data_IF_432118014143
#
_entry.id   IF_432118014143
#
_cell.length_a   1.000
_cell.length_b   1.000
_cell.length_c   1.000
_cell.angle_alpha   90.00
_cell.angle_beta   90.00
_cell.angle_gamma   90.00
#
_symmetry.space_group_name_H-M   'P 1'
#
loop_
_entity.id
_entity.type
_entity.pdbx_description
1 polymer ?
#
# COMPACT_ATOMS: atom_id res chain seq x y z
N UNK A 1 2.54 8.76 -14.35
CA UNK A 1 2.74 7.66 -15.78
C UNK A 1 3.72 8.73 -16.40
N UNK A 2 4.40 8.77 -16.99
CA UNK A 2 5.32 9.75 -17.63
C UNK A 2 4.96 9.43 -19.47
N UNK A 3 4.75 8.64 -19.90
CA UNK A 3 4.98 8.06 -20.95
C UNK A 3 3.44 8.06 -21.48
N UNK A 4 3.38 8.98 -22.29
CA UNK A 4 1.34 9.56 -22.95
C UNK A 4 0.92 7.71 -23.20
N UNK A 5 1.34 6.94 -24.25
CA UNK A 5 0.56 6.08 -24.51
C UNK A 5 0.31 5.01 -23.12
N UNK A 6 1.03 4.58 -22.65
CA UNK A 6 0.67 4.26 -21.25
C UNK A 6 -0.14 4.85 -20.24
N UNK A 7 -0.11 6.27 -20.26
CA UNK A 7 -1.20 6.83 -19.16
C UNK A 7 -2.83 6.33 -19.91
N UNK A 8 -2.70 7.00 -21.18
CA UNK A 8 -3.72 6.64 -21.96
C UNK A 8 -4.06 5.14 -21.61
N UNK A 9 -3.35 4.12 -21.66
CA UNK A 9 -4.18 3.00 -21.48
C UNK A 9 -4.84 2.78 -20.02
N UNK A 10 -3.90 3.06 -19.11
CA UNK A 10 -4.38 3.29 -17.55
C UNK A 10 -5.84 3.80 -16.95
N UNK A 11 -5.64 5.32 -17.76
CA UNK A 11 -6.96 5.98 -17.53
C UNK A 11 -8.06 5.54 -18.37
N UNK A 12 -7.88 5.07 -19.64
CA UNK A 12 -9.12 4.37 -20.12
C UNK A 12 -9.23 3.37 -19.07
N UNK A 13 -8.47 2.37 -18.80
CA UNK A 13 -9.02 0.99 -17.96
C UNK A 13 -9.78 1.26 -17.11
N UNK A 14 -9.20 2.46 -15.84
CA UNK A 14 -9.58 2.78 -14.63
C UNK A 14 -10.47 3.78 -14.48
N UNK A 15 -10.73 4.68 -15.72
CA UNK A 15 -11.97 5.22 -15.99
C UNK A 15 -11.53 6.91 -15.31
N UNK A 16 -9.91 7.46 -15.04
CA UNK A 16 -9.97 7.89 -14.31
C UNK A 16 -8.51 9.09 -14.83
N UNK A 17 -8.71 10.15 -14.63
CA UNK A 17 -6.82 10.99 -15.33
C UNK A 17 -5.93 10.56 -14.07
N UNK A 18 -4.83 10.26 -14.65
CA UNK A 18 -3.88 9.38 -14.24
C UNK A 18 -2.46 11.11 -14.03
N UNK A 19 -2.13 10.92 -13.12
CA UNK A 19 -1.07 11.94 -12.51
C UNK A 19 0.48 11.72 -13.59
N UNK A 20 1.05 12.63 -14.52
CA UNK A 20 2.24 12.53 -15.64
C UNK A 20 3.59 12.99 -14.63
N UNK A 21 3.67 13.54 -13.37
CA UNK A 21 4.41 14.04 -12.58
C UNK A 21 4.96 12.55 -11.64
N UNK A 22 6.12 12.45 -11.47
CA UNK A 22 6.58 11.06 -10.74
C UNK A 22 6.59 11.52 -8.88
N UNK A 23 6.49 10.42 -8.09
CA UNK A 23 5.73 10.84 -6.66
C UNK A 23 7.01 10.53 -5.86
N UNK A 24 6.90 10.65 -4.81
CA UNK A 24 7.89 10.82 -4.11
C UNK A 24 8.41 9.70 -3.51
N UNK A 25 9.52 8.89 -3.24
CA UNK A 25 10.65 7.84 -2.82
C UNK A 25 10.61 8.09 -1.39
N UNK A 26 10.45 6.94 -0.85
CA UNK A 26 10.32 6.84 0.91
C UNK A 26 11.42 8.28 1.44
N UNK A 27 12.35 8.17 1.33
CA UNK A 27 13.49 9.48 1.93
C UNK A 27 12.89 10.51 1.85
N UNK A 28 12.46 10.95 0.44
CA UNK A 28 12.00 12.54 -0.06
C UNK A 28 10.68 12.75 0.35
N UNK A 29 9.47 11.57 0.99
CA UNK A 29 8.62 11.50 1.94
C UNK A 29 8.55 12.11 3.38
N UNK A 30 9.75 11.49 3.62
CA UNK A 30 10.04 11.82 4.84
C UNK A 30 10.76 13.27 5.28
N UNK A 31 11.44 13.97 4.16
CA UNK A 31 11.99 15.02 4.18
C UNK A 31 10.62 15.87 3.81
N UNK A 32 9.73 15.63 2.95
CA UNK A 32 8.39 16.49 2.68
C UNK A 32 7.95 16.44 3.62
N UNK A 33 7.40 15.39 4.78
CA UNK A 33 6.42 15.39 5.94
C UNK A 33 7.24 16.31 6.54
N UNK A 34 8.44 16.61 6.77
CA UNK A 34 9.05 17.63 7.84
C UNK A 34 9.04 19.10 7.71
N UNK A 35 8.77 18.98 5.86
CA UNK A 35 8.06 20.48 5.42
C UNK A 35 6.76 21.17 5.32
N UNK A 36 6.45 19.77 6.16
CA UNK A 36 4.78 19.79 5.95
C UNK A 36 4.08 19.81 4.57
N UNK A 37 4.89 19.42 3.70
CA UNK A 37 4.24 19.57 2.29
C UNK A 37 3.28 17.72 2.09
N UNK A 38 4.03 16.87 2.74
CA UNK A 38 3.56 15.30 3.05
C UNK A 38 2.25 15.73 4.32
N UNK A 39 1.02 15.64 4.32
CA UNK A 39 0.23 15.58 6.03
C UNK A 39 -0.20 14.55 6.03
N UNK A 40 -0.25 13.34 5.52
CA UNK A 40 -0.54 12.11 5.86
C UNK A 40 -0.21 11.20 4.73
N UNK A 41 -0.03 9.72 5.52
CA UNK A 41 0.88 8.69 5.32
C UNK A 41 -0.03 7.18 5.35
N UNK A 42 -0.41 6.65 4.23
CA UNK A 42 -0.72 4.67 4.48
C UNK A 42 0.39 4.10 4.22
N UNK A 43 0.64 3.15 4.80
CA UNK A 43 2.26 2.30 5.32
C UNK A 43 1.73 1.01 5.86
N UNK A 44 1.99 -0.06 4.83
CA UNK A 44 1.26 -1.14 4.75
C UNK A 44 2.72 -2.18 4.82
N UNK A 45 2.35 -2.78 5.62
CA UNK A 45 3.41 -4.18 6.33
C UNK A 45 5.09 -3.62 6.25
N UNK A 46 5.21 -2.21 6.66
CA UNK A 46 6.43 -1.62 6.94
C UNK A 46 6.70 -1.46 8.04
N UNK A 47 7.91 -1.47 8.43
CA UNK A 47 8.67 -0.79 9.40
C UNK A 47 9.99 0.26 10.16
N UNK A 48 9.75 1.36 9.09
CA UNK A 48 10.73 2.46 8.69
C UNK A 48 11.51 2.62 9.68
N UNK A 49 10.96 3.45 10.69
CA UNK A 49 11.06 3.07 12.39
C UNK A 49 12.45 2.58 12.35
N UNK A 50 12.42 1.37 12.78
CA UNK A 50 13.61 0.11 12.41
C UNK A 50 14.39 0.08 11.56
N UNK A 51 13.77 -0.29 10.06
CA UNK A 51 14.60 -0.80 9.19
C UNK A 51 15.49 0.73 8.05
N UNK A 52 14.94 1.75 8.15
CA UNK A 52 15.41 2.84 7.11
C UNK A 52 16.50 3.31 8.24
N UNK A 53 17.04 3.74 7.15
CA UNK A 53 18.48 4.45 7.69
C UNK A 53 18.38 5.99 8.99
N UNK A 54 18.98 6.66 9.60
CA UNK A 54 18.58 7.81 10.52
C UNK A 54 17.32 7.91 11.09
N UNK A 55 16.83 6.79 12.41
CA UNK A 55 15.51 6.75 12.63
C UNK A 55 15.16 7.93 13.27
N UNK A 56 15.83 8.68 13.55
CA UNK A 56 15.29 10.14 14.36
C UNK A 56 14.68 10.76 13.32
N UNK A 57 15.53 10.79 12.17
CA UNK A 57 14.73 12.10 10.92
C UNK A 57 13.33 11.10 10.57
N UNK A 58 13.08 9.78 10.47
CA UNK A 58 12.20 8.81 10.33
C UNK A 58 11.04 9.63 11.19
N UNK A 59 11.48 9.03 12.77
CA UNK A 59 10.33 9.46 13.80
C UNK A 59 9.99 10.90 13.98
N UNK A 60 11.11 11.90 13.45
CA UNK A 60 10.17 13.20 13.41
C UNK A 60 9.03 13.68 12.22
N UNK A 61 9.50 12.94 11.18
CA UNK A 61 8.88 13.11 10.30
C UNK A 61 7.24 12.42 10.14
N UNK A 62 7.25 10.77 10.69
CA UNK A 62 6.06 10.56 11.57
C UNK A 62 5.30 12.00 12.35
N UNK A 63 6.07 12.30 13.35
CA UNK A 63 5.36 12.89 14.17
C UNK A 63 4.85 14.62 13.72
N UNK A 64 5.36 14.99 12.54
CA UNK A 64 5.24 15.81 11.33
C UNK A 64 3.55 15.59 10.53
N UNK A 65 3.24 14.59 10.62
CA UNK A 65 1.76 14.06 10.09
C UNK A 65 0.95 14.49 10.77
N UNK A 66 -0.18 15.17 9.49
CA UNK A 66 -1.59 15.07 10.20
C UNK A 66 -2.17 13.92 10.61
N UNK A 67 -2.01 13.71 9.89
CA UNK A 67 -2.58 11.81 9.52
C UNK A 67 -1.60 10.83 9.38
N UNK A 68 -1.70 9.48 10.21
CA UNK A 68 -0.73 8.09 9.70
C UNK A 68 -1.53 6.79 9.73
N UNK A 69 -2.40 6.65 8.83
CA UNK A 69 -2.79 5.01 8.75
C UNK A 69 -1.73 3.63 8.63
N UNK A 70 -1.08 2.84 9.38
CA UNK A 70 -0.55 1.54 9.47
C UNK A 70 -1.46 0.40 9.09
N UNK A 71 -1.52 -0.03 8.26
CA UNK A 71 -1.83 -1.51 8.14
C UNK A 71 -0.64 -2.53 8.54
N UNK A 72 -0.44 -3.14 9.51
CA UNK A 72 -0.17 -3.90 10.15
C UNK A 72 -0.07 -5.29 10.46
N UNK A 73 0.76 -6.06 11.25
CA UNK A 73 0.43 -7.84 11.49
C UNK A 73 0.60 -7.45 13.01
N UNK A 74 1.34 -6.61 13.37
CA UNK A 74 1.82 -6.12 15.34
C UNK A 74 2.22 -4.63 15.64
N UNK A 75 1.66 -4.65 16.59
CA UNK A 75 2.17 -3.16 17.25
C UNK A 75 3.55 -3.16 16.86
N UNK A 76 4.20 -2.53 15.51
CA UNK A 76 5.62 -2.13 15.04
C UNK A 76 5.70 -0.65 15.90
N UNK A 77 7.58 -0.09 16.03
CA UNK A 77 8.07 0.59 16.25
C UNK A 77 7.20 2.22 15.53
N UNK A 78 7.09 1.44 13.92
CA UNK A 78 6.14 2.31 13.09
C UNK A 78 4.87 2.71 13.54
N UNK A 79 3.80 1.64 13.65
CA UNK A 79 2.66 1.52 14.33
C UNK A 79 2.36 2.42 15.74
N UNK A 80 3.34 2.49 16.92
CA UNK A 80 3.08 3.39 17.74
C UNK A 80 2.71 4.66 17.35
N UNK A 81 3.44 5.47 16.34
CA UNK A 81 2.90 6.38 16.09
C UNK A 81 1.67 6.95 15.03
N UNK A 82 0.67 5.68 14.70
CA UNK A 82 -0.36 5.60 13.69
C UNK A 82 -1.52 6.55 14.42
N UNK A 83 -2.36 7.36 14.23
CA UNK A 83 -3.85 7.51 14.48
C UNK A 83 -4.59 6.06 14.13
N UNK A 84 -4.12 5.73 13.01
CA UNK A 84 -5.27 4.61 12.81
C UNK A 84 -4.33 2.86 12.75
N UNK A 85 -4.49 2.26 12.99
CA UNK A 85 -3.72 0.83 12.88
C UNK A 85 -5.02 -0.35 11.98
N UNK A 86 -4.65 -0.40 11.22
CA UNK A 86 -5.36 -1.47 10.64
C UNK A 86 -5.06 -2.63 10.42
N UNK A 87 -5.60 -3.90 10.90
CA UNK A 87 -5.12 -5.32 10.93
C UNK A 87 -4.77 -5.96 10.11
N UNK A 88 -3.62 -6.15 9.45
CA UNK A 88 -3.13 -6.95 8.21
C UNK A 88 -3.28 -8.53 8.07
N UNK A 89 -3.16 -9.03 6.75
CA UNK A 89 -3.73 -10.63 7.38
C UNK A 89 -2.16 -11.37 6.66
N UNK A 90 -1.45 -12.17 7.42
CA UNK A 90 0.14 -12.99 7.35
C UNK A 90 -0.19 -13.40 5.84
N UNK A 91 0.88 -14.29 5.73
CA UNK A 91 0.96 -14.50 4.01
C UNK A 91 0.21 -16.21 4.11
N UNK A 92 -0.21 -16.84 5.29
CA UNK A 92 -0.58 -17.91 5.19
C UNK A 92 -2.30 -17.82 5.96
N UNK A 93 -2.57 -16.85 5.26
CA UNK A 93 -3.94 -16.13 5.26
C UNK A 93 -4.40 -15.67 4.18
N UNK A 94 -3.73 -15.24 3.22
CA UNK A 94 -3.85 -14.22 2.25
C UNK A 94 -3.31 -15.96 1.07
N UNK A 95 -4.46 -15.27 -0.09
CA UNK A 95 -3.91 -16.05 -1.52
C UNK A 95 -3.55 -15.37 -2.54
N UNK A 96 -2.72 -15.24 -3.00
CA UNK A 96 -1.99 -14.76 -4.21
C UNK A 96 -0.90 -15.06 -4.75
N UNK A 97 0.05 -14.04 -5.43
CA UNK A 97 1.53 -14.50 -6.03
C UNK A 97 2.53 -13.68 -5.32
N UNK A 98 3.64 -14.07 -5.19
CA UNK A 98 4.69 -13.52 -5.10
C UNK A 98 5.77 -13.70 -5.71
N UNK A 99 6.82 -12.91 -6.36
CA UNK A 99 7.61 -12.79 -7.33
C UNK A 99 9.18 -12.80 -6.61
N UNK A 100 9.52 -13.87 -6.76
CA UNK A 100 11.32 -14.04 -6.59
C UNK A 100 12.45 -13.14 -7.06
N UNK A 101 13.47 -13.05 -6.43
CA UNK A 101 14.63 -12.53 -7.30
C UNK A 101 15.14 -12.93 -8.62
N UNK A 102 14.77 -14.32 -8.77
CA UNK A 102 14.80 -15.19 -10.44
C UNK A 102 13.90 -14.58 -11.17
N UNK A 103 12.59 -13.52 -10.87
CA UNK A 103 11.48 -13.05 -11.35
C UNK A 103 11.24 -14.00 -11.62
N UNK A 104 10.54 -15.39 -11.20
CA UNK A 104 9.76 -16.32 -10.94
C UNK A 104 8.53 -15.63 -10.54
N UNK A 105 7.09 -16.24 -10.77
CA UNK A 105 5.77 -15.98 -10.07
C UNK A 105 5.56 -17.12 -9.89
N UNK A 106 5.34 -16.93 -8.41
CA UNK A 106 5.12 -18.31 -7.53
C UNK A 106 3.84 -17.88 -6.35
N UNK A 107 3.11 -19.33 -6.63
CA UNK A 107 1.55 -19.26 -6.11
C UNK A 107 1.86 -19.02 -4.45
N UNK A 108 1.14 -18.53 -4.07
CA UNK A 108 0.76 -18.32 -1.86
C UNK A 108 -0.64 -18.59 -2.02
N UNK A 109 -0.92 -20.11 -1.69
CA UNK A 109 -2.01 -20.49 -1.59
C UNK A 109 -2.87 -20.60 0.24
N UNK A 110 -4.26 -19.69 0.43
CA UNK A 110 -4.57 -19.78 2.02
C UNK A 110 -4.43 -20.85 3.12
N UNK A 111 -3.97 -21.10 3.90
CA UNK A 111 -3.84 -21.77 4.28
C UNK A 111 -4.77 -21.67 5.81
N UNK A 112 -4.99 -20.74 6.61
CA UNK A 112 -6.01 -20.35 7.38
C UNK A 112 -6.76 -19.58 6.84
N UNK A 113 -8.15 -19.22 7.70
CA UNK A 113 -8.97 -17.69 7.08
C UNK A 113 -8.32 -16.79 8.14
N UNK A 114 -8.33 -15.43 7.35
CA UNK A 114 -7.81 -14.34 8.23
C UNK A 114 -8.63 -14.45 9.40
N UNK A 115 -7.21 -14.02 10.25
CA UNK A 115 -7.59 -13.40 11.35
C UNK A 115 -7.91 -12.21 11.69
N UNK A 116 -7.92 -11.09 10.84
CA UNK A 116 -8.57 -10.03 11.15
C UNK A 116 -9.97 -10.12 10.43
N UNK A 117 -10.09 -10.77 9.57
CA UNK A 117 -11.32 -11.35 9.15
C UNK A 117 -11.78 -11.09 7.98
N UNK A 118 -10.76 -10.38 7.20
CA UNK A 118 -9.99 -10.06 5.62
C UNK A 118 -8.96 -10.39 5.25
N UNK A 119 -8.92 -10.54 3.75
CA UNK A 119 -7.40 -9.95 3.40
C UNK A 119 -6.99 -8.61 3.26
N UNK A 120 -5.38 -8.61 3.32
CA UNK A 120 -5.17 -6.86 2.67
C UNK A 120 -5.74 -6.21 1.86
N UNK A 121 -6.00 -7.10 0.46
CA UNK A 121 -6.21 -5.84 -0.64
C UNK A 121 -7.71 -5.51 -0.57
N UNK A 122 -8.75 -6.60 0.36
CA UNK A 122 -10.07 -6.06 0.62
C UNK A 122 -10.30 -5.03 1.55
N UNK A 123 -9.06 -4.51 2.09
CA UNK A 123 -9.58 -3.61 3.43
C UNK A 123 -8.92 -2.47 2.44
N UNK A 124 -8.38 -3.08 1.54
CA UNK A 124 -7.84 -1.40 0.27
C UNK A 124 -9.27 -1.43 -0.21
N UNK A 125 -9.52 -2.12 -1.13
CA UNK A 125 -10.59 -1.62 -1.54
C UNK A 125 -12.12 -1.45 -1.40
N UNK A 126 -12.38 -1.50 -0.21
CA UNK A 126 -12.97 -0.93 0.50
C UNK A 126 -12.57 0.38 0.70
N UNK A 127 -11.69 0.44 1.93
CA UNK A 127 -11.20 1.86 1.88
C UNK A 127 -11.52 3.27 0.68
N UNK A 128 -11.14 2.39 -0.75
CA UNK A 128 -10.94 3.07 -1.85
C UNK A 128 -12.35 3.46 -2.49
N UNK A 129 -13.27 2.68 -1.72
CA UNK A 129 -14.86 2.35 -2.52
C UNK A 129 -15.32 3.16 -1.23
N UNK A 130 -15.42 3.35 0.05
CA UNK A 130 -15.44 4.82 1.20
C UNK A 130 -15.09 5.94 0.00
N UNK A 131 -13.79 6.06 -0.49
CA UNK A 131 -13.37 7.13 -1.19
C UNK A 131 -14.10 7.82 -2.02
N UNK A 132 -15.15 6.90 -2.58
CA UNK A 132 -16.08 7.26 -4.03
C UNK A 132 -15.34 6.86 -5.41
N UNK A 133 -14.42 5.97 -4.90
CA UNK A 133 -13.87 4.68 -6.08
C UNK A 133 -14.49 3.23 -5.89
N UNK A 134 -14.87 2.72 -6.62
CA UNK A 134 -15.77 1.60 -6.03
C UNK A 134 -14.95 0.74 -6.86
N UNK A 135 -14.07 0.03 -6.31
CA UNK A 135 -13.50 -0.91 -6.45
C UNK A 135 -13.31 -2.46 -5.78
N UNK A 136 -14.32 -3.37 -6.07
CA UNK A 136 -14.96 -4.76 -6.36
C UNK A 136 -14.17 -5.81 -7.10
N UNK A 137 -13.55 -6.69 -6.31
CA UNK A 137 -13.33 -7.96 -6.39
C UNK A 137 -13.28 -9.30 -5.94
N UNK A 138 -13.95 -10.58 -6.37
CA UNK A 138 -14.39 -11.59 -5.88
C UNK A 138 -13.02 -11.41 -5.46
N UNK A 139 -12.13 -12.42 -5.76
CA UNK A 139 -10.61 -12.94 -5.76
C UNK A 139 -9.56 -11.97 -6.04
N UNK A 140 -8.42 -12.46 -5.64
CA UNK A 140 -7.00 -12.15 -6.30
C UNK A 140 -7.06 -12.38 -7.42
N UNK A 141 -7.75 -13.48 -8.47
CA UNK A 141 -7.44 -13.83 -9.45
C UNK A 141 -8.08 -12.63 -10.30
N UNK A 142 -9.08 -12.19 -10.07
CA UNK A 142 -9.97 -10.96 -11.17
C UNK A 142 -8.42 -9.67 -10.62
N UNK A 143 -8.36 -9.71 -9.56
CA UNK A 143 -6.92 -8.57 -9.87
C UNK A 143 -5.42 -9.10 -10.79
N UNK A 144 -5.41 -10.08 -10.79
CA UNK A 144 -4.46 -10.92 -11.80
C UNK A 144 -4.80 -10.71 -13.14
N UNK A 145 -6.17 -10.95 -13.53
CA UNK A 145 -6.58 -10.92 -14.65
C UNK A 145 -6.73 -9.92 -15.19
N UNK A 146 -7.30 -8.53 -14.25
CA UNK A 146 -6.94 -7.19 -14.52
C UNK A 146 -5.67 -6.92 -15.00
N UNK A 147 -4.66 -7.16 -14.17
CA UNK A 147 -3.28 -6.85 -14.15
C UNK A 147 -2.94 -7.54 -15.83
N UNK A 148 -3.11 -8.74 -16.28
CA UNK A 148 -2.41 -9.11 -17.34
C UNK A 148 -3.08 -8.51 -18.49
N UNK A 149 -3.82 -8.24 -18.48
CA UNK A 149 -5.05 -7.26 -19.14
C UNK A 149 -4.65 -5.31 -19.73
N UNK A 150 -3.68 -5.31 -18.97
CA UNK A 150 -3.26 -4.00 -19.11
C UNK A 150 -1.92 -3.82 -19.59
#
# INVERSE_FOLDING_TARGET
VTLPAVKEKFEKAWGRPMPDKIGLKIPEMFEAAHEGKVKAMYILGENPVLTDPNSHHIRGGLEALEFLVVQELFLTETAEYADVILPAASFAECDGTFSNTERRVQRVRKAIEPIPGRANWQTICEMVSRMGYPMNYASPREIWDEMASL
#
